data_IF_922606944436
#
_entry.id   IF_922606944436
#
_cell.length_a   1.000
_cell.length_b   1.000
_cell.length_c   1.000
_cell.angle_alpha   90.00
_cell.angle_beta   90.00
_cell.angle_gamma   90.00
#
_symmetry.space_group_name_H-M   'P 1'
#
loop_
_entity.id
_entity.type
_entity.pdbx_description
1 polymer ?
#
# COMPACT_ATOMS: atom_id res chain seq x y z
N UNK A 1 12.31 -4.91 -20.73
CA UNK A 1 11.09 -4.63 -20.47
C UNK A 1 10.08 -3.34 -19.85
N UNK A 2 9.11 -3.24 -19.98
CA UNK A 2 8.82 -2.06 -19.53
C UNK A 2 8.47 -1.77 -18.15
N UNK A 3 8.86 -0.55 -17.34
CA UNK A 3 8.85 -0.46 -16.06
C UNK A 3 7.48 -1.10 -15.05
N UNK A 4 6.15 -0.58 -15.86
CA UNK A 4 4.85 -0.99 -15.69
C UNK A 4 4.99 -2.20 -15.18
N UNK A 5 5.52 -3.15 -16.38
CA UNK A 5 4.95 -4.71 -16.76
C UNK A 5 5.80 -5.70 -15.15
N UNK A 6 7.28 -4.48 -14.74
CA UNK A 6 7.78 -4.94 -14.14
C UNK A 6 7.12 -5.18 -12.17
N UNK A 7 6.61 -3.68 -12.20
CA UNK A 7 5.70 -3.21 -11.15
C UNK A 7 4.49 -4.29 -11.10
N UNK A 8 3.93 -4.52 -12.10
CA UNK A 8 2.96 -5.61 -11.92
C UNK A 8 3.34 -6.83 -11.58
N UNK A 9 4.18 -7.56 -12.03
CA UNK A 9 4.64 -9.18 -11.48
C UNK A 9 5.37 -8.61 -10.20
N UNK A 10 5.90 -7.75 -9.57
CA UNK A 10 6.72 -6.98 -8.44
C UNK A 10 5.16 -7.26 -7.44
N UNK A 11 4.06 -6.74 -7.97
CA UNK A 11 2.75 -6.18 -7.00
C UNK A 11 2.28 -7.73 -6.90
N UNK A 12 2.65 -8.79 -7.64
CA UNK A 12 1.50 -10.09 -8.10
C UNK A 12 2.12 -10.96 -6.87
N UNK A 13 3.25 -10.55 -6.75
CA UNK A 13 4.25 -11.51 -5.40
C UNK A 13 4.39 -10.42 -4.16
N UNK A 14 4.83 -9.54 -3.95
CA UNK A 14 4.42 -8.91 -2.80
C UNK A 14 3.44 -8.06 -2.74
N UNK A 15 3.08 -7.30 -3.41
CA UNK A 15 1.20 -6.76 -2.84
C UNK A 15 0.42 -6.99 -2.29
N UNK A 16 -0.47 -6.12 -1.51
CA UNK A 16 -1.37 -6.83 -1.22
C UNK A 16 -2.81 -5.68 -1.15
N UNK A 17 -4.34 -5.85 -1.95
CA UNK A 17 -5.19 -5.27 -1.70
C UNK A 17 -5.96 -5.80 -0.94
N UNK A 18 -6.29 -4.77 -0.11
CA UNK A 18 -7.43 -5.25 1.41
C UNK A 18 -8.39 -4.45 1.53
N UNK A 19 -9.38 -4.94 2.09
CA UNK A 19 -10.97 -4.31 2.38
C UNK A 19 -11.17 -4.17 3.98
N UNK A 20 -10.87 -3.32 4.63
CA UNK A 20 -11.18 -3.28 6.06
C UNK A 20 -12.48 -2.45 6.61
N UNK A 21 -12.91 -3.55 7.49
CA UNK A 21 -14.11 -3.03 7.82
C UNK A 21 -13.92 -2.68 9.65
N UNK A 22 -14.27 -1.12 9.86
CA UNK A 22 -14.18 -1.00 11.46
C UNK A 22 -15.19 0.19 11.93
N UNK A 23 -15.63 -0.56 13.35
CA UNK A 23 -16.98 0.02 14.06
C UNK A 23 -16.38 1.55 14.25
N UNK A 24 -17.31 2.61 13.90
CA UNK A 24 -17.67 3.84 13.90
C UNK A 24 -18.83 4.26 13.83
N UNK A 25 -18.73 4.76 15.57
CA UNK A 25 -20.45 4.90 15.97
C UNK A 25 -20.35 6.49 15.40
N UNK A 26 -19.68 7.23 14.79
CA UNK A 26 -20.06 8.58 14.09
C UNK A 26 -20.46 8.58 13.06
N UNK A 27 -20.62 6.80 11.93
CA UNK A 27 -20.98 6.86 10.60
C UNK A 27 -22.84 6.41 11.17
N UNK A 28 -23.59 7.41 9.79
CA UNK A 28 -24.89 6.63 9.76
C UNK A 28 -24.92 5.12 9.53
N UNK A 29 -23.86 4.29 9.12
CA UNK A 29 -24.04 2.94 9.29
C UNK A 29 -23.65 2.30 10.52
N UNK A 30 -22.37 3.07 10.93
CA UNK A 30 -21.55 2.64 12.10
C UNK A 30 -20.23 1.67 11.66
N UNK A 31 -20.50 1.40 10.61
CA UNK A 31 -19.46 1.14 9.92
C UNK A 31 -18.43 1.51 8.85
N UNK A 32 -17.21 1.65 8.84
CA UNK A 32 -16.22 2.22 8.08
C UNK A 32 -15.61 1.59 7.13
N UNK A 33 -15.88 1.70 6.10
CA UNK A 33 -14.89 1.10 4.77
C UNK A 33 -13.56 1.24 4.52
N UNK A 34 -12.26 0.53 4.78
CA UNK A 34 -11.01 1.27 4.50
C UNK A 34 -10.52 -0.17 3.36
N UNK A 35 -10.56 0.74 1.98
CA UNK A 35 -10.08 0.03 1.22
C UNK A 35 -8.15 -0.02 1.35
N UNK A 36 -7.44 -0.50 1.05
CA UNK A 36 -6.27 -0.58 1.03
C UNK A 36 -5.28 -0.92 0.14
N UNK A 37 -4.10 -0.30 -0.62
CA UNK A 37 -2.97 -1.12 -1.24
C UNK A 37 -1.90 -1.10 -0.36
N UNK A 38 -1.37 -2.28 -0.71
CA UNK A 38 0.29 -2.08 0.59
C UNK A 38 1.12 -3.21 -0.05
N UNK A 39 2.22 -2.50 0.02
CA UNK A 39 3.45 -3.78 -0.42
C UNK A 39 4.65 -3.60 0.94
N UNK A 40 4.93 -4.59 1.28
CA UNK A 40 6.07 -4.96 2.62
C UNK A 40 7.35 -5.48 1.88
N UNK A 41 8.52 -4.97 2.13
CA UNK A 41 9.51 -5.23 1.81
C UNK A 41 10.44 -5.16 3.00
N UNK A 42 11.67 -5.84 3.01
CA UNK A 42 12.85 -5.65 3.85
C UNK A 42 13.37 -4.54 4.00
N UNK A 43 14.38 -3.94 4.76
CA UNK A 43 15.27 -2.54 4.96
C UNK A 43 15.78 -2.92 3.69
N UNK A 44 16.44 -3.48 3.14
CA UNK A 44 17.56 -3.74 2.36
C UNK A 44 16.70 -3.20 0.74
N UNK A 45 16.05 -3.24 0.53
CA UNK A 45 15.24 -3.17 -0.74
C UNK A 45 14.01 -2.10 -0.73
N UNK A 46 14.56 -1.19 -0.09
CA UNK A 46 13.43 0.57 0.35
C UNK A 46 13.70 1.35 -0.91
N UNK A 47 14.74 1.67 -1.71
CA UNK A 47 14.70 1.58 -2.95
C UNK A 47 13.69 1.46 -4.05
N UNK A 48 13.53 0.48 -3.99
CA UNK A 48 12.50 -0.49 -5.17
C UNK A 48 10.71 0.40 -4.39
N UNK A 49 10.82 0.49 -3.49
CA UNK A 49 9.58 1.06 -2.57
C UNK A 49 9.30 2.66 -2.77
N UNK A 50 10.22 3.06 -2.54
CA UNK A 50 10.56 4.62 -3.61
C UNK A 50 10.60 4.77 -4.86
N UNK A 51 11.06 3.74 -5.89
CA UNK A 51 10.83 3.85 -6.84
C UNK A 51 9.17 3.66 -7.46
N UNK A 52 8.50 2.59 -7.13
CA UNK A 52 7.27 2.42 -6.99
C UNK A 52 6.58 3.15 -6.26
N UNK A 53 6.54 4.11 -5.31
CA UNK A 53 5.94 5.10 -4.92
C UNK A 53 6.11 6.40 -6.52
N UNK A 54 7.03 6.77 -5.84
CA UNK A 54 7.27 7.79 -7.31
C UNK A 54 6.47 7.47 -9.21
N UNK A 55 6.42 6.22 -8.55
CA UNK A 55 5.57 5.81 -10.09
C UNK A 55 4.20 6.20 -10.40
N UNK A 56 3.54 5.66 -9.36
CA UNK A 56 2.05 5.71 -8.61
C UNK A 56 2.01 7.08 -8.10
N UNK A 57 3.19 7.90 -7.95
CA UNK A 57 2.62 9.48 -7.31
C UNK A 57 1.62 9.70 -6.55
N UNK A 58 1.58 8.27 -5.63
CA UNK A 58 0.46 8.86 -4.41
C UNK A 58 1.05 7.52 -3.53
N UNK A 59 0.97 7.76 -2.09
CA UNK A 59 0.85 6.89 -1.12
C UNK A 59 2.32 6.78 -0.47
N UNK A 60 2.19 6.32 0.71
CA UNK A 60 3.37 6.72 1.91
C UNK A 60 4.08 5.87 2.06
N UNK A 61 5.31 5.31 2.84
CA UNK A 61 6.28 4.64 3.14
C UNK A 61 6.47 4.96 4.72
N UNK A 62 6.42 3.95 5.57
CA UNK A 62 6.34 3.71 6.54
C UNK A 62 7.07 2.17 7.56
N UNK A 63 7.91 2.83 8.08
CA UNK A 63 8.95 1.58 8.92
C UNK A 63 8.52 0.94 9.65
N UNK A 64 8.18 -0.43 9.80
CA UNK A 64 7.90 -1.29 10.40
C UNK A 64 9.29 -1.99 11.58
N UNK A 65 9.12 -1.13 12.79
CA UNK A 65 10.49 -1.33 13.64
C UNK A 65 10.62 -3.04 14.57
N UNK A 66 8.84 -3.30 14.35
CA UNK A 66 8.80 -4.70 15.02
C UNK A 66 9.02 -5.92 13.51
N UNK A 67 8.96 -5.75 12.77
CA UNK A 67 8.93 -6.56 11.26
C UNK A 67 10.91 -6.37 10.89
N UNK A 68 11.70 -5.10 11.06
CA UNK A 68 12.09 -4.90 10.64
C UNK A 68 12.15 -4.35 8.65
N UNK A 69 10.26 -4.21 8.77
CA UNK A 69 10.35 -4.28 6.98
C UNK A 69 9.88 -2.67 6.74
N UNK A 70 9.56 -1.78 5.75
CA UNK A 70 9.51 -1.16 5.20
C UNK A 70 7.98 -1.57 4.73
N UNK A 71 7.06 -0.53 4.46
CA UNK A 71 5.56 -1.00 3.95
C UNK A 71 5.25 0.35 3.03
N UNK A 72 5.34 0.03 1.66
CA UNK A 72 3.95 1.26 1.07
C UNK A 72 2.99 0.85 1.58
N UNK A 73 2.07 1.76 1.48
CA UNK A 73 0.67 1.64 1.69
C UNK A 73 0.11 2.93 0.93
N UNK A 74 -1.00 3.10 0.51
CA UNK A 74 -2.43 3.97 -0.06
C UNK A 74 -3.54 3.95 0.74
N UNK A 75 -3.87 4.26 0.89
CA UNK A 75 -5.89 4.28 1.54
C UNK A 75 -6.29 5.60 0.98
N UNK A 76 -5.77 6.60 0.41
CA UNK A 76 -6.57 7.54 -0.25
C UNK A 76 -7.86 6.58 -1.28
N UNK A 77 -8.56 7.05 -1.46
CA UNK A 77 -9.90 6.69 -2.59
C UNK A 77 -9.98 7.30 -3.67
N UNK A 78 -9.11 8.20 -3.59
CA UNK A 78 -9.20 9.31 -5.13
C UNK A 78 -8.09 8.72 -5.46
N UNK A 79 -6.96 7.75 -5.02
CA UNK A 79 -5.65 7.10 -5.98
C UNK A 79 -5.96 5.79 -5.73
N UNK A 80 -7.05 4.98 -5.51
CA UNK A 80 -7.69 3.56 -5.81
C UNK A 80 -8.72 3.41 -6.69
N UNK A 81 -8.30 4.16 -7.89
CA UNK A 81 -9.16 3.96 -9.19
C UNK A 81 -9.35 3.51 -10.03
#
# INVERSE_FOLDING_TARGET
MDFASYVSGFIDGEGCFSVSFNFREKLKTKIEVRPSFSIGQNMRSLEILKMIQKFFDCGSIRFCKNDQCYKYETRNIGDLR
#
